data_IF_850877401408
#
_entry.id   IF_850877401408
#
_cell.length_a   1.000
_cell.length_b   1.000
_cell.length_c   1.000
_cell.angle_alpha   90.00
_cell.angle_beta   90.00
_cell.angle_gamma   90.00
#
_symmetry.space_group_name_H-M   'P 1'
#
loop_
_entity.id
_entity.type
_entity.pdbx_description
1 polymer ?
#
# COMPACT_ATOMS: atom_id res chain seq x y z
N UNK A 1 4.28 -6.49 30.26
CA UNK A 1 5.18 -5.88 28.76
C UNK A 1 3.74 -5.34 28.29
N UNK A 2 3.76 -4.14 28.00
CA UNK A 2 2.36 -4.08 27.47
C UNK A 2 2.38 -3.70 25.67
N UNK A 3 2.07 -3.45 24.67
CA UNK A 3 1.79 -3.62 23.34
C UNK A 3 2.83 -2.36 23.36
N UNK A 4 3.77 -2.21 21.67
CA UNK A 4 4.17 -1.50 21.71
C UNK A 4 4.59 -1.67 19.99
N UNK A 5 4.52 -0.40 19.20
CA UNK A 5 4.38 -0.02 18.05
C UNK A 5 4.20 1.80 17.26
N UNK A 6 4.03 1.85 15.92
CA UNK A 6 3.92 2.86 15.79
C UNK A 6 2.45 2.94 15.48
N UNK A 7 1.50 3.75 15.08
CA UNK A 7 0.24 3.71 14.20
C UNK A 7 0.96 5.27 13.54
N UNK A 8 0.36 4.43 12.08
CA UNK A 8 0.08 5.90 10.96
C UNK A 8 -1.10 6.05 10.25
N UNK A 9 -1.62 7.12 9.87
CA UNK A 9 -2.68 7.31 8.87
C UNK A 9 -1.73 8.48 7.88
N UNK A 10 -2.37 8.16 6.19
CA UNK A 10 -2.07 9.07 5.39
C UNK A 10 -3.09 9.47 4.58
N UNK A 11 -3.00 10.66 4.25
CA UNK A 11 -4.00 11.63 3.29
C UNK A 11 -3.31 11.63 1.64
N UNK A 12 -4.22 11.60 0.98
CA UNK A 12 -3.86 11.37 -0.53
C UNK A 12 -4.32 12.74 -1.32
N UNK A 13 -3.35 13.48 -2.04
CA UNK A 13 -4.48 14.94 -2.52
C UNK A 13 -5.29 14.24 -4.10
N UNK A 14 -4.75 13.42 -4.84
CA UNK A 14 -5.93 12.27 -5.73
C UNK A 14 -5.75 11.08 -5.57
N UNK A 15 -6.16 10.15 -6.60
CA UNK A 15 -5.88 8.70 -6.34
C UNK A 15 -4.82 7.99 -6.89
N UNK A 16 -3.47 9.08 -7.26
CA UNK A 16 -2.43 8.45 -7.20
C UNK A 16 -1.85 8.41 -5.72
N UNK A 17 -0.99 6.80 -5.40
CA UNK A 17 -0.73 6.41 -4.43
C UNK A 17 0.42 7.85 -4.02
N UNK A 18 1.40 7.76 -4.72
CA UNK A 18 2.12 9.01 -4.89
C UNK A 18 2.09 10.21 -4.08
N UNK A 19 0.34 10.94 -4.31
CA UNK A 19 -0.35 12.09 -3.81
C UNK A 19 -0.31 12.18 -2.70
N UNK A 20 0.80 12.12 -1.72
CA UNK A 20 0.85 11.69 -0.25
C UNK A 20 0.55 13.89 0.25
N UNK A 21 -0.53 14.26 0.56
CA UNK A 21 -0.43 15.49 1.22
C UNK A 21 -0.70 15.74 2.70
N UNK A 22 -1.06 14.81 3.61
CA UNK A 22 -0.72 14.77 5.11
C UNK A 22 -0.28 13.04 5.74
N UNK A 23 0.11 13.15 6.19
CA UNK A 23 0.94 12.06 7.53
C UNK A 23 0.38 12.40 8.90
N UNK A 24 0.03 11.57 9.68
CA UNK A 24 -0.03 11.26 10.94
C UNK A 24 0.42 9.89 11.68
N UNK A 25 0.80 10.22 12.70
CA UNK A 25 1.34 9.06 13.53
C UNK A 25 1.58 9.26 14.90
N UNK A 26 1.05 7.82 15.47
CA UNK A 26 1.09 7.52 16.69
C UNK A 26 2.16 7.11 17.48
N UNK A 27 3.26 7.01 18.87
CA UNK A 27 3.31 6.24 18.85
C UNK A 27 3.05 5.25 20.70
N UNK A 28 3.43 4.21 20.38
CA UNK A 28 2.43 3.18 21.59
C UNK A 28 3.60 2.64 22.58
N UNK A 29 3.76 2.75 23.77
CA UNK A 29 4.81 1.71 24.29
C UNK A 29 4.41 1.13 25.59
N UNK A 30 4.49 0.37 25.87
CA UNK A 30 3.72 -0.59 27.17
C UNK A 30 2.06 -0.07 27.21
N UNK A 31 1.37 -0.48 25.66
CA UNK A 31 -0.06 0.18 25.60
C UNK A 31 -0.27 1.30 25.89
N UNK A 32 0.32 2.56 26.11
CA UNK A 32 0.32 3.55 26.61
C UNK A 32 0.94 4.91 24.98
N UNK A 33 -0.59 5.79 24.79
CA UNK A 33 0.04 6.39 23.45
C UNK A 33 1.34 7.27 24.40
N UNK A 34 2.55 7.69 23.56
CA UNK A 34 3.22 8.44 24.21
C UNK A 34 3.96 9.54 23.30
N UNK A 35 3.95 9.65 22.13
CA UNK A 35 4.18 10.41 21.38
C UNK A 35 3.57 10.40 19.93
N UNK A 36 3.26 11.77 19.54
CA UNK A 36 2.64 11.97 17.86
C UNK A 36 3.39 12.95 17.05
N UNK A 37 3.20 12.70 16.00
CA UNK A 37 3.55 13.53 14.81
C UNK A 37 2.72 13.74 13.90
N UNK A 38 2.47 14.86 13.14
CA UNK A 38 1.69 15.24 12.49
C UNK A 38 2.14 16.16 11.16
N UNK A 39 2.20 16.21 9.89
CA UNK A 39 2.71 17.20 8.86
C UNK A 39 1.74 16.78 8.02
N UNK A 40 1.80 17.97 7.46
CA UNK A 40 1.09 18.39 5.78
C UNK A 40 2.03 17.90 5.16
N UNK A 41 2.19 17.53 3.72
CA UNK A 41 2.83 17.24 2.87
C UNK A 41 2.68 18.05 1.45
N UNK A 42 3.60 18.50 0.66
CA UNK A 42 3.45 19.08 -0.46
C UNK A 42 3.93 17.60 -1.20
N UNK A 43 2.56 16.84 -2.07
CA UNK A 43 2.74 16.29 -2.93
C UNK A 43 4.14 15.92 -3.66
N UNK A 44 4.58 14.98 -4.46
CA UNK A 44 5.91 15.13 -4.88
C UNK A 44 5.44 15.33 -6.24
N UNK A 45 6.33 16.33 -7.29
CA UNK A 45 6.17 16.52 -8.49
C UNK A 45 5.71 15.90 -9.55
N UNK A 46 4.21 15.91 -10.03
CA UNK A 46 3.96 15.48 -11.16
C UNK A 46 2.32 14.20 -10.42
N UNK A 47 2.09 13.89 -9.42
CA UNK A 47 1.61 13.86 -8.39
C UNK A 47 0.63 14.80 -7.27
N UNK A 48 0.81 15.93 -7.56
CA UNK A 48 0.36 17.21 -7.35
C UNK A 48 -1.01 17.99 -7.50
N UNK A 49 -1.78 17.44 -8.00
CA UNK A 49 -3.34 18.10 -8.24
C UNK A 49 -4.32 17.33 -7.25
N UNK A 50 -4.57 18.34 -6.84
CA UNK A 50 -5.67 18.14 -5.90
C UNK A 50 -7.18 18.10 -6.48
N UNK A 51 -7.55 16.75 -6.52
CA UNK A 51 -8.56 16.14 -6.59
C UNK A 51 -10.06 16.42 -5.89
N UNK A 52 -11.28 17.34 -5.90
CA UNK A 52 -12.31 17.96 -5.34
C UNK A 52 -13.05 17.00 -4.39
N UNK A 53 -12.79 15.29 -5.08
CA UNK A 53 -13.28 14.31 -4.16
C UNK A 53 -12.34 13.85 -3.01
N UNK A 54 -11.00 14.15 -3.45
CA UNK A 54 -10.23 14.21 -2.01
C UNK A 54 -10.36 14.93 -0.69
N UNK A 55 -10.27 16.48 -1.55
CA UNK A 55 -10.19 17.86 -0.80
C UNK A 55 -11.68 17.62 0.07
N UNK A 56 -12.77 16.81 -0.55
CA UNK A 56 -14.00 17.02 0.11
C UNK A 56 -13.99 16.41 1.44
N UNK A 57 -13.13 14.70 1.36
CA UNK A 57 -12.98 13.86 2.64
C UNK A 57 -12.25 14.93 3.66
N UNK A 58 -11.33 15.31 3.40
CA UNK A 58 -10.11 15.38 4.81
C UNK A 58 -9.99 17.37 4.28
N UNK A 59 -10.59 17.78 3.62
CA UNK A 59 -10.54 19.38 3.52
C UNK A 59 -9.00 19.99 3.49
N UNK A 60 -8.50 19.16 2.92
CA UNK A 60 -6.93 19.82 2.74
C UNK A 60 -6.66 20.02 1.23
N UNK A 61 -6.26 21.12 1.06
CA UNK A 61 -6.39 22.16 -0.11
C UNK A 61 -4.86 22.04 -0.86
N UNK A 62 -4.32 22.42 -2.01
CA UNK A 62 -3.08 22.82 -2.95
C UNK A 62 -2.35 23.60 -1.71
N UNK A 63 -3.57 25.19 -1.53
CA UNK A 63 -3.04 26.53 -1.19
C UNK A 63 -2.75 25.83 0.57
N UNK A 64 -3.04 24.96 1.19
CA UNK A 64 -3.00 24.65 2.53
C UNK A 64 -1.29 24.07 2.71
N UNK A 65 -0.72 23.52 1.59
CA UNK A 65 0.34 22.39 1.24
C UNK A 65 1.37 23.38 0.63
N UNK A 66 1.20 24.31 0.11
CA UNK A 66 2.18 25.14 -0.61
C UNK A 66 3.57 25.40 -0.02
N UNK A 67 3.42 25.93 1.68
CA UNK A 67 4.62 25.74 2.55
C UNK A 67 5.01 24.84 3.16
N UNK A 68 4.29 23.56 2.93
CA UNK A 68 4.29 22.01 3.89
C UNK A 68 5.62 21.49 3.27
N UNK A 69 6.64 20.54 3.86
CA UNK A 69 8.02 20.09 3.63
C UNK A 69 7.37 19.16 2.46
N UNK A 70 8.38 19.55 1.54
CA UNK A 70 8.61 17.55 0.39
C UNK A 70 8.54 16.42 1.19
N UNK A 71 8.28 15.35 0.20
CA UNK A 71 7.94 14.03 0.71
C UNK A 71 9.03 13.37 1.22
N UNK A 72 10.74 13.59 0.64
CA UNK A 72 11.72 13.67 1.22
C UNK A 72 11.93 14.14 2.43
N UNK A 73 11.57 15.17 2.72
CA UNK A 73 11.81 15.93 3.91
C UNK A 73 11.33 15.42 4.83
N UNK A 74 9.52 15.35 4.88
CA UNK A 74 8.73 14.32 5.46
C UNK A 74 9.28 13.01 5.87
N UNK A 75 9.60 12.42 4.80
CA UNK A 75 9.53 10.84 5.26
C UNK A 75 11.23 10.63 6.36
N UNK A 76 12.22 11.02 5.84
CA UNK A 76 13.19 10.85 6.74
C UNK A 76 12.73 11.59 8.20
N UNK A 77 11.57 12.05 8.82
CA UNK A 77 11.19 12.14 9.87
C UNK A 77 10.31 11.60 10.25
N UNK A 78 9.45 11.22 9.79
CA UNK A 78 8.93 10.66 9.91
C UNK A 78 9.59 8.75 10.05
N UNK A 79 10.29 8.43 9.66
CA UNK A 79 11.01 6.98 9.69
C UNK A 79 12.02 7.28 10.85
N UNK A 80 12.67 8.54 11.76
CA UNK A 80 13.05 8.35 12.54
C UNK A 80 12.30 8.60 13.68
N UNK A 81 10.91 8.99 13.39
CA UNK A 81 9.74 8.97 14.49
C UNK A 81 9.37 7.21 14.28
N UNK A 82 9.20 6.70 13.48
CA UNK A 82 9.19 5.09 13.51
C UNK A 82 10.17 4.27 14.16
N UNK A 83 11.07 4.68 13.87
CA UNK A 83 12.55 3.84 14.07
C UNK A 83 11.97 2.30 13.45
N UNK A 84 12.34 1.16 14.79
CA UNK A 84 12.37 -0.27 14.01
C UNK A 84 10.99 -0.70 14.67
N UNK A 85 10.32 0.32 14.82
CA UNK A 85 8.45 -0.29 15.29
C UNK A 85 7.92 -1.03 14.01
N UNK A 86 7.07 -2.16 14.69
CA UNK A 86 5.72 -2.31 13.53
C UNK A 86 4.69 -1.15 13.12
N UNK A 87 4.76 -0.99 12.17
CA UNK A 87 3.24 0.10 11.77
C UNK A 87 2.41 -0.60 11.70
N UNK A 88 1.27 0.32 12.18
CA UNK A 88 -0.23 -0.14 12.57
C UNK A 88 -0.79 0.80 11.79
N UNK A 89 -1.78 -0.04 11.01
CA UNK A 89 -2.82 1.16 10.24
C UNK A 89 -4.08 0.55 10.30
N UNK A 90 -5.38 1.41 10.20
CA UNK A 90 -6.74 0.49 9.61
C UNK A 90 -6.48 0.00 8.50
N UNK A 91 -6.15 0.59 7.36
CA UNK A 91 -6.20 0.32 6.21
C UNK A 91 -4.47 -0.29 5.97
N UNK A 92 -3.57 -1.19 6.58
CA UNK A 92 -2.06 -1.02 6.74
C UNK A 92 -1.41 -1.22 5.21
N UNK A 93 -2.53 -1.63 4.29
CA UNK A 93 -2.34 -1.82 2.51
C UNK A 93 -2.38 -0.25 2.07
N UNK A 94 -2.97 -0.22 1.97
CA UNK A 94 -3.47 1.70 1.34
C UNK A 94 -2.03 2.67 1.69
N UNK A 95 -1.72 2.94 3.72
CA UNK A 95 -0.87 3.27 3.69
C UNK A 95 0.34 2.81 3.49
N UNK A 96 0.99 1.72 3.47
CA UNK A 96 2.30 1.12 3.09
C UNK A 96 2.55 1.36 1.56
N UNK A 97 1.02 1.40 0.71
CA UNK A 97 1.32 1.58 -0.82
C UNK A 97 1.45 3.00 -1.04
N UNK A 98 1.11 4.26 0.07
CA UNK A 98 1.19 5.56 -0.17
C UNK A 98 2.65 5.92 0.28
N UNK A 99 3.37 5.03 1.23
CA UNK A 99 4.44 5.67 2.36
C UNK A 99 5.51 5.13 0.23
N UNK A 100 5.16 4.14 0.26
CA UNK A 100 6.09 2.93 -1.11
C UNK A 100 5.75 4.05 -1.84
N UNK A 101 4.66 4.83 -3.03
CA UNK A 101 4.99 5.08 -3.92
C UNK A 101 5.40 6.43 -3.76
N UNK A 102 5.47 6.59 -2.91
CA UNK A 102 5.78 8.49 -2.83
C UNK A 102 7.53 8.61 -2.53
N UNK A 103 7.79 7.07 -2.10
CA UNK A 103 9.49 6.90 -2.25
C UNK A 103 9.83 6.41 -3.26
N UNK A 104 9.12 6.06 -4.49
CA UNK A 104 8.94 5.35 -5.60
C UNK A 104 9.28 6.63 -6.18
N UNK A 105 8.44 7.58 -6.28
CA UNK A 105 8.29 8.48 -7.52
C UNK A 105 9.50 9.76 -6.73
N UNK A 106 9.94 9.90 -5.86
CA UNK A 106 10.98 10.79 -5.24
C UNK A 106 12.65 10.03 -5.12
N UNK A 107 12.54 8.67 -5.66
CA UNK A 107 13.52 7.89 -5.71
C UNK A 107 14.19 8.04 -3.86
N UNK A 108 13.24 7.41 -3.27
CA UNK A 108 13.92 7.23 -1.58
C UNK A 108 14.01 5.86 -1.24
N UNK A 109 15.02 5.74 -0.50
CA UNK A 109 15.25 3.85 0.12
C UNK A 109 14.21 3.93 1.06
N UNK A 110 13.81 2.92 0.70
CA UNK A 110 12.61 1.79 1.88
C UNK A 110 13.01 0.58 2.89
N UNK A 111 12.64 1.64 4.08
CA UNK A 111 12.90 0.35 5.09
C UNK A 111 12.24 -1.10 4.76
N UNK A 112 12.81 -2.17 5.63
CA UNK A 112 12.08 -3.05 5.95
C UNK A 112 11.16 -3.25 7.09
N UNK A 113 9.95 -2.95 6.75
CA UNK A 113 9.04 -2.05 7.92
C UNK A 113 7.87 -3.36 8.01
N UNK A 114 7.81 -3.95 8.93
CA UNK A 114 6.65 -4.46 9.66
C UNK A 114 5.33 -3.66 9.63
N UNK A 115 4.39 -4.45 9.02
CA UNK A 115 2.72 -3.60 9.22
C UNK A 115 1.73 -4.53 9.68
N UNK A 116 0.62 -4.26 10.43
CA UNK A 116 -0.23 -5.25 11.12
C UNK A 116 -1.56 -3.95 10.93
N UNK A 117 -2.64 -4.88 10.16
CA UNK A 117 -3.79 -3.99 9.74
C UNK A 117 -4.98 -4.17 10.82
N UNK A 118 -5.62 -3.03 11.60
CA UNK A 118 -6.72 -3.17 12.69
C UNK A 118 -7.75 -3.37 11.90
N UNK A 119 -8.21 -3.22 10.56
CA UNK A 119 -9.32 -3.58 10.04
C UNK A 119 -9.40 -5.48 9.71
N UNK A 120 -8.49 -6.13 9.28
CA UNK A 120 -8.03 -7.26 9.26
C UNK A 120 -8.50 -8.03 10.81
N UNK A 121 -8.20 -7.27 12.13
CA UNK A 121 -8.05 -7.32 13.20
C UNK A 121 -9.02 -7.38 13.84
N UNK A 122 -10.21 -6.48 13.75
CA UNK A 122 -11.37 -6.32 13.45
C UNK A 122 -12.12 -7.26 13.35
N UNK A 123 -12.04 -7.76 11.60
CA UNK A 123 -12.71 -8.42 11.35
C UNK A 123 -12.70 -9.82 11.50
N UNK A 124 -11.07 -9.97 11.76
CA UNK A 124 -11.27 -11.74 12.47
C UNK A 124 -12.04 -11.79 13.86
N UNK A 125 -11.77 -10.43 14.98
CA UNK A 125 -12.89 -10.58 16.48
C UNK A 125 -13.44 -10.01 16.38
N UNK A 126 -14.34 -9.30 15.74
CA UNK A 126 -15.95 -8.65 16.07
C UNK A 126 -17.06 -9.37 14.85
N UNK A 127 -18.12 -9.12 15.18
CA UNK A 127 -19.70 -9.36 14.09
C UNK A 127 -19.89 -8.28 14.22
N UNK A 128 -19.98 -7.52 12.67
CA UNK A 128 -20.50 -6.37 12.34
C UNK A 128 -20.66 -6.10 11.05
N UNK A 129 -21.57 -4.89 10.73
CA UNK A 129 -22.09 -5.10 9.97
C UNK A 129 -21.21 -4.26 8.42
N UNK A 130 -20.30 -3.26 9.36
CA UNK A 130 -18.80 -2.56 8.57
C UNK A 130 -17.58 -2.92 9.66
N UNK A 131 -16.81 -2.32 8.82
CA UNK A 131 -15.43 -2.66 9.34
C UNK A 131 -15.07 -1.32 9.10
N UNK A 132 -14.75 -0.29 9.11
CA UNK A 132 -14.36 1.06 9.03
C UNK A 132 -14.36 1.58 9.71
N UNK A 133 -13.33 3.00 10.05
CA UNK A 133 -12.93 3.13 11.50
C UNK A 133 -13.93 3.50 12.62
N UNK A 134 -14.66 4.26 11.53
CA UNK A 134 -15.58 5.44 12.58
C UNK A 134 -16.61 3.88 13.12
N UNK A 135 -17.06 3.44 12.17
CA UNK A 135 -17.54 1.91 13.10
C UNK A 135 -16.84 1.11 13.87
N UNK A 136 -16.06 1.03 13.86
CA UNK A 136 -14.94 0.10 14.97
C UNK A 136 -14.68 0.60 15.95
N UNK A 137 -14.38 1.87 16.08
CA UNK A 137 -14.75 2.51 17.23
C UNK A 137 -15.78 2.93 17.93
N UNK A 138 -16.84 3.31 17.15
CA UNK A 138 -18.17 3.28 18.43
C UNK A 138 -18.86 2.04 18.62
N UNK A 139 -18.38 0.70 17.91
CA UNK A 139 -18.76 -0.85 18.70
C UNK A 139 -17.47 -1.23 19.71
N UNK A 140 -16.20 -0.16 19.88
CA UNK A 140 -15.13 -0.73 20.71
C UNK A 140 -16.22 0.05 22.19
N UNK A 141 -16.87 1.27 21.89
CA UNK A 141 -17.38 2.28 23.44
C UNK A 141 -16.21 3.15 23.24
N UNK A 142 -15.12 3.00 21.96
CA UNK A 142 -13.87 4.17 21.99
C UNK A 142 -14.69 5.77 21.72
N UNK A 143 -13.99 6.68 22.47
CA UNK A 143 -14.32 8.28 21.82
C UNK A 143 -14.22 8.86 20.39
N UNK A 144 -14.98 9.10 20.15
CA UNK A 144 -15.57 9.97 18.92
C UNK A 144 -13.96 10.90 18.56
N UNK A 145 -13.73 10.58 17.51
CA UNK A 145 -12.60 11.53 16.52
C UNK A 145 -13.11 12.29 15.25
N UNK A 146 -11.99 13.52 15.06
CA UNK A 146 -12.18 13.84 13.49
C UNK A 146 -11.90 13.09 12.75
N UNK A 147 -12.48 12.03 11.85
CA UNK A 147 -12.48 11.27 11.00
C UNK A 147 -12.05 12.54 9.37
N UNK A 148 -10.56 12.03 9.19
CA UNK A 148 -9.98 12.52 8.09
C UNK A 148 -9.03 13.84 8.58
N UNK A 149 -8.61 13.62 9.97
CA UNK A 149 -7.54 14.42 10.13
C UNK A 149 -6.25 13.23 10.60
N UNK A 150 -5.42 12.76 10.14
CA UNK A 150 -4.01 12.11 10.26
C UNK A 150 -3.75 11.42 11.63
N UNK A 151 -3.68 12.29 12.08
CA UNK A 151 -2.99 12.08 13.70
C UNK A 151 -4.71 11.55 14.85
N UNK A 152 -5.57 11.77 14.37
CA UNK A 152 -6.74 11.35 15.05
C UNK A 152 -7.01 10.03 14.47
N UNK A 153 -6.75 9.82 12.82
CA UNK A 153 -7.25 8.24 12.77
C UNK A 153 -5.66 7.54 12.99
N UNK A 154 -4.90 7.65 12.74
CA UNK A 154 -3.72 7.23 13.13
C UNK A 154 -3.88 6.61 15.03
N UNK A 155 -4.45 7.53 15.97
CA UNK A 155 -4.93 7.54 16.95
C UNK A 155 -5.86 6.38 17.49
N UNK A 156 -7.08 6.81 16.64
CA UNK A 156 -8.03 5.77 16.69
C UNK A 156 -7.61 4.39 16.21
N UNK A 157 -7.08 4.52 15.17
CA UNK A 157 -6.04 2.77 14.75
C UNK A 157 -5.37 2.18 15.83
N UNK A 158 -4.68 3.12 16.42
CA UNK A 158 -3.66 2.64 17.67
C UNK A 158 -4.71 1.91 19.07
N UNK A 159 -6.05 2.90 19.05
CA UNK A 159 -6.87 2.77 20.20
C UNK A 159 -7.36 1.17 19.92
N UNK A 160 -8.13 1.24 19.02
CA UNK A 160 -8.70 -0.37 18.32
C UNK A 160 -7.51 -1.60 18.72
N UNK A 161 -6.52 -1.31 17.97
CA UNK A 161 -5.21 -2.37 18.64
C UNK A 161 -5.20 -2.57 20.15
N UNK A 162 -5.06 -1.90 21.17
CA UNK A 162 -4.98 -1.45 22.05
C UNK A 162 -6.31 -2.34 22.74
N UNK A 163 -7.24 -2.12 22.41
CA UNK A 163 -8.62 -2.66 23.09
C UNK A 163 -8.88 -4.04 22.28
N UNK A 164 -8.55 -4.43 21.06
CA UNK A 164 -8.80 -6.10 20.90
C UNK A 164 -7.87 -6.59 21.42
N UNK A 165 -6.28 -6.30 21.87
CA UNK A 165 -5.56 -6.75 22.55
C UNK A 165 -5.92 -7.00 23.80
N UNK A 166 -5.86 -6.20 24.63
CA UNK A 166 -6.88 -6.25 25.76
C UNK A 166 -8.43 -7.23 25.82
N UNK A 167 -9.24 -7.58 24.87
CA UNK A 167 -10.20 -8.07 24.92
C UNK A 167 -9.57 -9.68 24.48
N UNK A 168 -8.60 -9.76 23.61
CA UNK A 168 -7.94 -10.87 23.43
C UNK A 168 -6.73 -11.06 24.68
N UNK A 169 -6.69 -10.56 25.48
CA UNK A 169 -5.58 -11.14 26.70
C UNK A 169 -4.07 -11.46 26.36
N UNK A 170 -3.85 -10.46 25.01
CA UNK A 170 -2.66 -10.40 24.14
C UNK A 170 -1.78 -8.92 24.91
N UNK A 171 -0.33 -9.54 24.95
CA UNK A 171 0.51 -8.59 25.50
C UNK A 171 1.75 -7.97 25.00
N UNK A 172 1.90 -8.73 23.60
CA UNK A 172 2.64 -8.86 22.47
C UNK A 172 2.18 -8.92 21.58
N UNK A 173 2.15 -7.90 20.67
CA UNK A 173 2.07 -7.78 18.73
C UNK A 173 1.82 -9.12 18.06
N UNK A 174 3.10 -10.00 18.47
CA UNK A 174 3.09 -11.25 17.94
C UNK A 174 2.13 -12.41 18.54
N UNK A 175 1.66 -12.45 19.61
CA UNK A 175 0.72 -12.77 20.29
C UNK A 175 -0.65 -12.06 19.82
N UNK A 176 -1.15 -11.24 19.33
CA UNK A 176 -2.43 -10.60 18.64
C UNK A 176 -2.37 -11.47 17.66
N UNK A 177 -1.08 -10.54 17.16
CA UNK A 177 -1.40 -11.78 15.03
C UNK A 177 -1.73 -13.22 15.46
N UNK A 178 -1.20 -13.68 15.77
CA UNK A 178 -1.12 -15.28 16.34
C UNK A 178 -2.28 -15.74 16.57
N UNK A 179 -2.99 -15.45 18.15
CA UNK A 179 -4.37 -15.27 17.96
C UNK A 179 -5.89 -14.84 17.25
N UNK A 180 -5.09 -14.04 16.72
CA UNK A 180 -6.42 -13.25 15.66
C UNK A 180 -6.22 -13.79 14.55
N UNK A 181 -5.34 -14.61 14.12
CA UNK A 181 -4.98 -14.99 12.71
C UNK A 181 -4.87 -14.72 11.22
N UNK A 182 -4.03 -13.58 12.33
CA UNK A 182 -3.96 -12.37 11.14
C UNK A 182 -2.14 -12.09 11.27
N UNK A 183 -1.50 -11.91 9.74
CA UNK A 183 -0.56 -11.87 9.71
C UNK A 183 0.44 -10.53 9.65
N UNK A 184 1.29 -10.27 10.48
CA UNK A 184 2.09 -8.95 10.75
C UNK A 184 2.61 -9.64 8.61
N UNK A 185 2.47 -8.45 7.91
CA UNK A 185 2.58 -8.27 6.83
C UNK A 185 4.08 -7.82 6.66
N UNK A 186 5.20 -7.82 6.02
CA UNK A 186 6.71 -7.27 5.78
C UNK A 186 6.13 -6.53 4.11
N UNK A 187 6.61 -5.52 4.37
CA UNK A 187 7.21 -4.79 3.60
C UNK A 187 8.48 -5.80 2.55
N UNK A 188 8.41 -5.93 1.10
CA UNK A 188 8.83 -6.37 0.63
C UNK A 188 10.07 -6.64 0.55
N UNK A 189 11.40 -6.83 0.78
CA UNK A 189 12.82 -6.53 1.06
C UNK A 189 13.35 -7.01 -0.81
N UNK A 190 14.62 -6.80 -0.95
CA UNK A 190 15.38 -7.04 -2.02
C UNK A 190 15.43 -8.91 -1.83
N UNK A 191 15.53 -9.39 -0.76
CA UNK A 191 15.83 -10.71 -1.00
C UNK A 191 14.07 -11.45 -0.92
N UNK A 192 12.88 -11.07 -0.70
CA UNK A 192 12.02 -11.33 -0.71
C UNK A 192 11.41 -11.63 -2.22
N UNK A 193 11.96 -10.48 -3.00
CA UNK A 193 11.86 -10.30 -4.32
C UNK A 193 12.58 -11.03 -5.09
N UNK A 194 13.77 -11.71 -4.45
CA UNK A 194 14.88 -12.78 -5.59
C UNK A 194 13.62 -13.76 -5.65
N UNK A 195 12.87 -13.93 -4.53
CA UNK A 195 11.74 -15.15 -4.38
C UNK A 195 10.74 -15.01 -5.23
N UNK A 196 10.24 -13.67 -5.45
CA UNK A 196 9.14 -13.42 -6.59
C UNK A 196 9.75 -13.41 -7.94
N UNK A 197 10.65 -13.06 -8.07
CA UNK A 197 11.20 -13.15 -9.60
C UNK A 197 11.73 -14.47 -10.11
N UNK A 198 11.83 -15.43 -9.19
CA UNK A 198 11.59 -17.06 -9.56
C UNK A 198 10.26 -17.34 -10.27
N UNK A 199 9.35 -16.83 -8.99
CA UNK A 199 7.63 -17.13 -9.49
C UNK A 199 7.28 -16.87 -10.55
N UNK A 200 7.72 -15.20 -11.50
CA UNK A 200 6.80 -14.65 -12.55
C UNK A 200 7.41 -15.60 -13.80
N UNK A 201 8.32 -16.79 -13.29
CA UNK A 201 8.92 -17.42 -14.79
C UNK A 201 8.30 -18.77 -14.80
N UNK A 202 7.34 -19.14 -13.70
CA UNK A 202 6.74 -20.50 -13.40
C UNK A 202 5.48 -20.58 -14.28
N UNK A 203 5.84 -22.16 -15.35
CA UNK A 203 4.71 -22.21 -16.44
C UNK A 203 3.47 -22.87 -15.03
N UNK A 204 2.16 -22.33 -15.17
CA UNK A 204 0.86 -23.39 -15.04
C UNK A 204 -0.07 -22.19 -14.52
N UNK A 205 -1.48 -22.28 -15.24
CA UNK A 205 -2.25 -21.26 -14.19
C UNK A 205 -2.57 -21.70 -12.71
N UNK A 206 -2.76 -20.09 -11.70
CA UNK A 206 -3.15 -20.57 -10.61
C UNK A 206 -4.34 -20.74 -10.20
N UNK A 207 -4.82 -21.73 -10.17
CA UNK A 207 -5.94 -22.02 -9.93
C UNK A 207 -6.74 -22.29 -8.71
N UNK A 208 -7.31 -21.24 -7.56
CA UNK A 208 -8.27 -21.55 -6.82
C UNK A 208 -7.70 -19.88 -5.31
N UNK A 209 -7.42 -18.83 -6.51
CA UNK A 209 -6.70 -17.79 -5.39
C UNK A 209 -7.31 -16.26 -4.78
N UNK A 210 -8.63 -16.48 -4.71
CA UNK A 210 -8.84 -15.38 -3.48
C UNK A 210 -11.02 -14.84 -3.80
N UNK A 211 -11.53 -15.12 -5.47
CA UNK A 211 -12.67 -14.98 -5.36
C UNK A 211 -13.24 -16.15 -5.75
N UNK A 212 -12.37 -17.42 -5.15
CA UNK A 212 -13.05 -18.84 -5.52
C UNK A 212 -14.23 -19.08 -5.54
N UNK A 213 -15.35 -19.36 -5.57
CA UNK A 213 -16.95 -19.87 -5.31
C UNK A 213 -17.73 -18.62 -4.80
N UNK A 214 -17.48 -17.30 -5.03
CA UNK A 214 -17.69 -15.91 -4.37
C UNK A 214 -18.29 -15.81 -5.41
N UNK A 215 -19.45 -14.78 -5.73
CA UNK A 215 -20.61 -14.11 -6.30
C UNK A 215 -20.31 -12.75 -6.01
N UNK A 216 -19.70 -12.12 -6.75
CA UNK A 216 -19.46 -10.35 -6.67
C UNK A 216 -20.33 -9.79 -7.17
N UNK A 217 -20.71 -8.65 -7.06
CA UNK A 217 -21.35 -7.49 -7.64
C UNK A 217 -20.92 -6.30 -7.40
N UNK A 218 -20.56 -5.50 -8.61
CA UNK A 218 -20.21 -4.24 -8.59
C UNK A 218 -21.07 -2.99 -8.19
N UNK A 219 -20.67 -2.07 -7.65
CA UNK A 219 -21.44 -0.70 -7.66
C UNK A 219 -20.86 0.48 -7.24
N UNK A 220 -21.10 1.37 -8.15
CA UNK A 220 -20.23 2.74 -8.54
C UNK A 220 -19.23 2.82 -9.39
N UNK A 221 -18.44 3.25 -10.07
CA UNK A 221 -17.08 3.04 -10.63
C UNK A 221 -16.19 3.06 -9.89
N UNK A 222 -14.88 2.41 -10.43
CA UNK A 222 -13.88 1.58 -9.78
C UNK A 222 -13.21 3.15 -10.15
N UNK A 223 -11.82 3.21 -9.60
CA UNK A 223 -10.67 4.07 -9.60
C UNK A 223 -9.98 3.52 -10.50
N UNK A 224 -9.29 2.39 -9.98
CA UNK A 224 -7.74 1.66 -10.48
C UNK A 224 -7.90 1.21 -11.89
N UNK A 225 -9.45 0.62 -12.19
CA UNK A 225 -9.65 -0.20 -13.38
C UNK A 225 -10.93 -0.15 -13.83
N UNK A 226 -11.44 -0.65 -15.02
CA UNK A 226 -12.94 -1.11 -15.91
C UNK A 226 -13.52 -1.55 -15.13
N UNK A 227 -14.66 -1.58 -15.05
CA UNK A 227 -15.89 -2.74 -14.36
C UNK A 227 -15.30 -3.77 -15.36
N UNK A 228 -15.33 -3.92 -16.95
CA UNK A 228 -14.97 -5.69 -17.66
C UNK A 228 -13.63 -5.72 -17.18
N UNK A 229 -12.44 -5.15 -16.98
CA UNK A 229 -11.24 -5.97 -16.19
C UNK A 229 -11.31 -6.64 -14.95
N UNK A 230 -12.33 -5.86 -14.30
CA UNK A 230 -12.53 -6.57 -12.73
C UNK A 230 -13.33 -7.91 -12.87
N UNK A 231 -14.27 -7.59 -13.99
CA UNK A 231 -15.07 -8.94 -13.70
C UNK A 231 -14.03 -10.25 -14.22
N UNK A 232 -13.14 -9.82 -15.23
CA UNK A 232 -12.55 -11.07 -15.50
C UNK A 232 -11.37 -11.02 -14.86
N UNK A 233 -10.57 -10.30 -13.85
CA UNK A 233 -9.82 -11.06 -12.77
C UNK A 233 -10.82 -11.79 -11.57
N UNK A 234 -11.42 -11.68 -11.09
CA UNK A 234 -12.71 -12.30 -10.76
C UNK A 234 -12.87 -13.92 -11.22
N UNK A 235 -13.46 -13.55 -12.75
CA UNK A 235 -14.01 -14.99 -13.13
C UNK A 235 -12.23 -16.02 -13.72
N UNK A 236 -11.10 -15.31 -13.19
CA UNK A 236 -9.73 -15.38 -13.50
C UNK A 236 -9.58 -16.54 -12.00
N UNK A 237 -9.97 -15.56 -10.92
CA UNK A 237 -10.15 -16.22 -9.71
C UNK A 237 -10.70 -17.36 -9.06
N UNK A 238 -11.74 -17.65 -9.85
CA UNK A 238 -12.62 -18.87 -9.74
C UNK A 238 -13.38 -18.22 -9.16
N UNK A 239 -14.28 -16.99 -9.50
CA UNK A 239 -15.69 -16.52 -8.84
C UNK A 239 -16.43 -16.50 -9.88
N UNK A 240 -17.57 -15.87 -9.37
CA UNK A 240 -19.12 -15.22 -10.55
C UNK A 240 -19.11 -14.30 -10.35
N UNK A 241 -19.77 -13.05 -11.50
CA UNK A 241 -20.31 -11.79 -11.17
C UNK A 241 -21.68 -11.34 -11.91
N UNK A 242 -21.60 -10.63 -11.18
CA UNK A 242 -23.43 -10.28 -11.32
C UNK A 242 -24.27 -8.97 -11.61
N UNK A 243 -25.10 -8.48 -12.00
CA UNK A 243 -25.29 -7.06 -12.32
C UNK A 243 -25.94 -6.56 -11.40
N UNK A 244 -26.71 -7.77 -10.24
CA UNK A 244 -27.37 -7.05 -9.26
C UNK A 244 -27.40 -7.65 -8.09
N UNK A 245 -27.49 -6.89 -6.97
CA UNK A 245 -27.42 -7.66 -5.42
C UNK A 245 -28.26 -8.57 -5.37
N UNK A 246 -28.26 -9.59 -4.73
CA UNK A 246 -29.38 -10.45 -4.77
C UNK A 246 -29.02 -11.70 -3.94
N UNK A 247 -29.99 -12.76 -3.26
CA UNK A 247 -29.61 -14.14 -2.62
C UNK A 247 -28.11 -14.22 -2.25
N UNK A 248 -27.79 -14.81 -3.92
CA UNK A 248 -26.42 -15.56 -4.09
C UNK A 248 -25.41 -14.61 -3.57
N UNK A 249 -25.36 -13.10 -3.75
CA UNK A 249 -24.23 -12.02 -3.43
C UNK A 249 -23.29 -12.57 -2.01
N UNK A 250 -21.80 -13.06 -2.29
CA UNK A 250 -21.66 -12.97 -1.24
C UNK A 250 -20.43 -11.67 -1.37
N UNK A 251 -20.38 -11.60 -2.33
CA UNK A 251 -19.41 -9.78 -1.85
C UNK A 251 -20.24 -8.25 -3.00
N UNK A 252 -20.24 -7.47 -2.56
CA UNK A 252 -20.55 -6.27 -2.97
C UNK A 252 -19.15 -4.92 -3.07
N UNK A 253 -18.57 -4.84 -4.37
CA UNK A 253 -17.69 -4.36 -4.30
C UNK A 253 -18.00 -2.54 -4.86
N UNK A 254 -17.51 -1.99 -3.69
CA UNK A 254 -17.80 0.00 -4.00
C UNK A 254 -16.81 0.33 -4.74
N UNK A 255 -16.32 1.10 -5.47
CA UNK A 255 -15.53 2.05 -5.91
C UNK A 255 -15.76 3.52 -5.82
N UNK A 256 -16.70 4.09 -6.52
CA UNK A 256 -17.08 5.61 -6.32
C UNK A 256 -17.63 6.10 -4.97
N UNK A 257 -17.77 4.67 -4.19
CA UNK A 257 -18.50 5.12 -2.79
C UNK A 257 -17.65 4.40 -1.86
N UNK A 258 -16.85 5.38 -0.93
CA UNK A 258 -15.88 4.28 0.33
C UNK A 258 -17.27 4.41 1.02
N UNK A 259 -17.55 3.13 1.22
CA UNK A 259 -18.45 2.22 2.46
C UNK A 259 -18.21 2.95 4.01
N UNK A 260 -16.65 3.09 3.93
CA UNK A 260 -16.02 3.51 5.35
C UNK A 260 -16.12 4.94 5.67
N UNK A 261 -16.18 6.17 4.72
CA UNK A 261 -16.69 7.21 5.41
C UNK A 261 -18.01 7.39 5.41
N UNK A 262 -18.57 6.45 6.50
CA UNK A 262 -20.29 6.46 6.65
C UNK A 262 -20.75 7.74 7.77
N UNK A 263 -21.43 8.64 7.66
CA UNK A 263 -22.28 9.20 8.77
C UNK A 263 -23.23 8.56 9.13
N UNK A 264 -24.24 8.56 10.30
CA UNK A 264 -25.52 8.10 10.63
C UNK A 264 -26.23 9.04 9.37
N UNK A 265 -26.84 8.41 9.08
CA UNK A 265 -28.44 9.12 8.38
C UNK A 265 -28.09 9.75 7.11
N UNK A 266 -26.71 9.13 6.00
CA UNK A 266 -26.52 9.39 4.77
C UNK A 266 -27.26 8.34 3.56
N UNK A 267 -27.73 8.98 2.64
CA UNK A 267 -28.05 8.39 1.58
C UNK A 267 -27.46 7.21 0.42
N UNK A 268 -28.32 6.28 0.32
CA UNK A 268 -27.83 5.21 -0.33
C UNK A 268 -28.22 4.70 -1.45
N UNK A 269 -26.73 4.15 -2.28
CA UNK A 269 -27.51 3.63 -3.44
C UNK A 269 -28.24 2.56 -3.46
N UNK A 270 -28.95 2.16 -4.75
CA UNK A 270 -30.34 1.28 -4.51
C UNK A 270 -29.81 0.04 -4.17
N UNK A 271 -28.70 -0.21 -4.69
CA UNK A 271 -27.76 -1.45 -4.83
C UNK A 271 -27.03 -1.93 -3.30
N UNK A 272 -26.52 -0.58 -2.63
CA UNK A 272 -25.94 -0.50 -1.19
C UNK A 272 -27.18 -0.71 -0.12
N UNK A 273 -27.89 -0.16 -0.32
CA UNK A 273 -29.27 -0.39 0.11
C UNK A 273 -29.68 -1.69 0.36
N UNK A 274 -29.67 -2.12 -0.96
CA UNK A 274 -29.94 -3.74 -0.96
C UNK A 274 -29.12 -4.57 -0.02
N UNK A 275 -28.33 -4.60 -0.03
CA UNK A 275 -27.05 -5.32 0.35
C UNK A 275 -27.16 -4.96 1.89
N UNK A 276 -27.10 -4.14 2.71
CA UNK A 276 -27.43 -3.60 4.17
C UNK A 276 -29.06 -4.66 4.78
N UNK A 277 -30.08 -3.99 3.63
CA UNK A 277 -30.99 -5.12 4.01
C UNK A 277 -31.05 -6.59 4.30
N UNK A 278 -30.00 -7.25 3.20
CA UNK A 278 -29.54 -8.53 3.00
C UNK A 278 -28.89 -8.85 4.08
N UNK A 279 -27.55 -8.01 4.64
CA UNK A 279 -27.17 -8.44 5.77
C UNK A 279 -27.96 -8.26 7.14
N UNK A 280 -28.54 -7.12 7.14
CA UNK A 280 -29.61 -7.25 8.47
C UNK A 280 -30.45 -8.73 8.46
N UNK A 281 -30.76 -9.01 6.91
CA UNK A 281 -31.88 -10.48 7.15
C UNK A 281 -31.06 -11.31 7.46
N UNK A 282 -29.28 -11.33 8.44
CA UNK A 282 -29.04 -12.52 7.88
C UNK A 282 -27.61 -12.97 6.81
N UNK A 283 -27.95 -12.28 5.91
CA UNK A 283 -27.20 -13.11 4.94
C UNK A 283 -25.68 -12.86 5.09
N UNK A 284 -24.89 -14.10 4.85
CA UNK A 284 -23.71 -13.33 4.72
C UNK A 284 -23.16 -13.28 3.72
N UNK A 285 -23.08 -11.44 3.51
CA UNK A 285 -22.69 -10.91 2.26
C UNK A 285 -21.68 -10.00 2.89
N UNK A 286 -20.44 -9.59 2.08
CA UNK A 286 -19.41 -8.74 2.54
C UNK A 286 -19.45 -7.61 1.80
N UNK A 287 -19.78 -6.17 2.18
CA UNK A 287 -19.32 -4.97 1.48
C UNK A 287 -18.19 -4.76 1.47
N UNK A 288 -17.00 -4.48 0.45
CA UNK A 288 -15.65 -4.18 0.12
C UNK A 288 -15.93 -3.53 -1.11
N UNK A 289 -14.35 -2.29 -0.19
CA UNK A 289 -14.13 -1.22 -1.35
C UNK A 289 -13.56 -2.03 -2.46
N UNK A 290 -13.18 -0.88 -3.61
CA UNK A 290 -11.79 -1.45 -4.65
C UNK A 290 -10.91 -1.62 -3.58
N UNK A 291 -9.96 -1.19 -2.79
CA UNK A 291 -8.47 -1.05 -2.47
C UNK A 291 -8.86 -2.72 -1.89
N UNK A 292 -9.72 -2.84 -0.76
CA UNK A 292 -9.81 -4.46 -0.51
C UNK A 292 -10.44 -5.37 -1.21
N UNK A 293 -10.90 -5.14 -2.56
CA UNK A 293 -10.43 -6.50 -3.75
C UNK A 293 -9.38 -6.21 -4.71
N UNK A 294 -8.50 -5.23 -4.43
CA UNK A 294 -7.02 -5.60 -4.93
C UNK A 294 -6.25 -6.21 -3.72
N UNK A 295 -6.57 -5.72 -2.34
CA UNK A 295 -5.71 -6.48 -1.51
C UNK A 295 -5.72 -7.85 -1.12
N UNK A 296 -7.30 -8.71 -1.60
CA UNK A 296 -7.48 -9.61 -1.43
C UNK A 296 -6.84 -10.54 -2.81
N UNK A 297 -6.71 -9.94 -3.95
CA UNK A 297 -5.80 -10.59 -4.55
C UNK A 297 -4.59 -11.09 -4.09
N UNK A 298 -3.58 -10.73 -3.46
CA UNK A 298 -2.41 -10.62 -2.65
C UNK A 298 -2.09 -11.83 -1.72
N UNK A 299 -3.28 -12.53 -0.96
CA UNK A 299 -2.93 -12.58 0.20
C UNK A 299 -2.43 -14.37 -0.15
N UNK A 300 -1.29 -14.70 -1.20
CA UNK A 300 -1.08 -16.41 -1.22
C UNK A 300 0.68 -16.89 -1.03
N UNK A 301 1.03 -15.38 -0.06
CA UNK A 301 2.40 -15.23 0.05
C UNK A 301 2.65 -17.00 0.54
N UNK A 302 2.54 -17.58 1.48
CA UNK A 302 2.93 -19.00 2.39
C UNK A 302 2.77 -20.41 1.33
N UNK A 303 1.70 -20.50 1.05
CA UNK A 303 1.43 -21.73 0.12
C UNK A 303 2.31 -21.37 -1.05
N UNK A 304 2.80 -19.96 -1.73
CA UNK A 304 3.95 -20.41 -2.74
C UNK A 304 4.89 -20.64 -2.39
N UNK A 305 5.48 -19.93 -1.10
CA UNK A 305 7.43 -19.90 -0.77
C UNK A 305 7.64 -21.91 -0.11
N UNK A 306 6.47 -22.56 0.13
CA UNK A 306 6.87 -23.59 0.19
C UNK A 306 6.68 -24.83 -1.14
N UNK A 307 6.06 -24.17 -2.47
CA UNK A 307 6.64 -24.72 -3.26
C UNK A 307 7.96 -24.61 -3.96
N UNK A 308 8.69 -23.17 -4.05
CA UNK A 308 9.57 -22.96 -4.74
C UNK A 308 10.80 -23.43 -4.00
N UNK A 309 11.19 -23.91 -2.59
CA UNK A 309 12.40 -24.76 -2.13
C UNK A 309 12.15 -26.03 -2.66
N UNK A 310 11.49 -26.25 -3.86
CA UNK A 310 11.58 -27.80 -4.23
C UNK A 310 11.99 -27.61 -5.67
N UNK A 311 12.09 -26.37 -6.44
CA UNK A 311 12.20 -26.14 -7.89
C UNK A 311 13.46 -25.51 -8.34
N UNK A 312 14.41 -24.84 -7.57
CA UNK A 312 16.01 -24.38 -7.81
C UNK A 312 16.34 -23.61 -9.01
N UNK A 313 15.86 -22.63 -9.88
CA UNK A 313 16.40 -21.74 -10.89
C UNK A 313 15.52 -20.42 -10.73
N UNK A 314 17.13 -19.67 -10.98
CA UNK A 314 16.37 -17.91 -11.41
C UNK A 314 17.89 -17.41 -12.33
N UNK A 315 17.08 -16.77 -13.41
CA UNK A 315 17.90 -15.56 -14.30
C UNK A 315 17.75 -14.31 -13.95
N UNK A 316 18.40 -13.36 -14.06
CA UNK A 316 18.71 -11.82 -14.07
C UNK A 316 17.30 -11.11 -15.10
N UNK A 317 16.58 -10.20 -14.48
CA UNK A 317 15.93 -9.40 -15.34
C UNK A 317 16.38 -8.20 -15.89
N UNK A 318 17.88 -7.50 -15.00
CA UNK A 318 17.74 -6.15 -15.08
C UNK A 318 18.70 -6.13 -16.36
N UNK A 319 18.05 -4.78 -16.96
CA UNK A 319 18.67 -3.70 -18.58
C UNK A 319 19.86 -3.98 -18.30
N UNK A 320 20.42 -4.16 -19.12
CA UNK A 320 22.37 -4.08 -19.50
C UNK A 320 23.02 -2.69 -19.36
N UNK A 321 21.79 -1.64 -20.07
CA UNK A 321 22.69 -0.74 -19.57
C UNK A 321 22.76 -0.22 -18.03
N UNK A 322 22.28 -0.88 -17.20
CA UNK A 322 21.46 -0.11 -15.51
C UNK A 322 23.23 -0.77 -14.93
N UNK A 323 23.76 -1.72 -15.24
CA UNK A 323 25.21 -2.39 -14.97
C UNK A 323 26.39 -1.64 -15.84
N UNK A 324 26.52 -1.07 -17.09
CA UNK A 324 26.98 -0.28 -17.98
C UNK A 324 27.43 1.25 -16.67
N UNK A 325 26.33 1.97 -16.92
CA UNK A 325 25.88 2.88 -16.55
C UNK A 325 26.14 3.47 -15.18
N UNK A 326 26.58 2.29 -14.30
CA UNK A 326 26.66 2.51 -12.81
C UNK A 326 28.24 2.15 -12.89
N UNK A 327 28.63 1.60 -13.60
CA UNK A 327 30.23 1.58 -13.74
C UNK A 327 30.53 2.49 -14.34
N UNK A 328 30.16 3.18 -15.20
CA UNK A 328 30.35 4.75 -16.31
C UNK A 328 30.19 5.88 -15.40
N UNK A 329 29.26 6.02 -14.16
CA UNK A 329 28.71 7.71 -13.50
C UNK A 329 29.98 6.53 -12.31
N UNK A 330 30.90 7.88 -11.23
CA UNK A 330 30.91 8.38 -10.15
C UNK A 330 30.51 8.84 -8.91
N UNK A 331 29.95 7.68 -8.13
CA UNK A 331 29.17 7.86 -7.03
C UNK A 331 29.68 8.99 -6.07
N UNK A 332 31.32 9.43 -6.10
CA UNK A 332 31.43 10.16 -5.18
C UNK A 332 31.45 11.87 -6.21
N UNK A 333 31.57 11.68 -7.17
CA UNK A 333 31.63 13.17 -7.72
C UNK A 333 30.12 13.26 -7.87
N UNK A 334 28.94 12.35 -7.71
CA UNK A 334 27.68 13.27 -7.83
C UNK A 334 27.19 13.24 -6.84
N UNK A 335 27.40 12.51 -5.83
CA UNK A 335 26.97 11.81 -4.88
C UNK A 335 25.97 10.50 -5.04
N UNK A 336 25.49 10.27 -4.02
CA UNK A 336 24.20 8.85 -4.07
C UNK A 336 23.11 9.20 -5.09
N UNK A 337 22.44 9.94 -4.69
CA UNK A 337 21.30 10.18 -5.31
C UNK A 337 20.94 10.53 -6.83
N UNK A 338 21.85 11.46 -7.24
CA UNK A 338 22.16 11.75 -8.54
C UNK A 338 22.92 10.17 -9.16
N UNK A 339 23.75 9.96 -8.54
CA UNK A 339 24.14 8.77 -9.66
C UNK A 339 23.33 7.39 -9.45
N UNK A 340 22.69 7.40 -8.51
CA UNK A 340 21.71 6.15 -8.22
C UNK A 340 20.45 6.57 -9.65
N UNK A 341 20.17 8.03 -9.94
CA UNK A 341 19.00 8.46 -11.38
C UNK A 341 19.99 8.08 -12.41
N UNK A 342 21.29 8.59 -12.64
CA UNK A 342 21.91 8.59 -13.22
C UNK A 342 22.28 7.09 -14.47
N UNK A 343 22.23 6.14 -13.77
CA UNK A 343 22.79 4.54 -13.25
C UNK A 343 21.49 4.10 -14.10
N UNK A 344 19.76 4.48 -13.04
CA UNK A 344 18.65 3.79 -13.64
C UNK A 344 18.17 4.56 -15.23
N UNK A 345 18.56 5.80 -15.54
CA UNK A 345 17.93 6.16 -16.76
C UNK A 345 18.08 5.47 -18.00
N UNK A 346 17.15 5.66 -18.72
CA UNK A 346 17.36 4.75 -19.97
C UNK A 346 18.30 5.46 -20.90
N UNK A 347 19.08 4.77 -21.83
CA UNK A 347 19.92 5.64 -22.76
C UNK A 347 19.73 6.31 -23.98
N UNK A 348 18.48 6.44 -23.96
CA UNK A 348 17.53 7.03 -25.51
C UNK A 348 17.75 8.29 -24.88
N UNK A 349 17.22 8.50 -23.39
CA UNK A 349 16.21 9.82 -22.66
C UNK A 349 14.67 9.11 -22.30
N UNK A 350 14.45 10.48 -22.25
CA UNK A 350 13.05 10.25 -21.64
C UNK A 350 12.14 10.01 -22.45
N UNK A 351 11.31 8.93 -22.47
CA UNK A 351 10.15 8.17 -22.84
C UNK A 351 8.97 9.18 -23.35
N UNK A 352 8.24 9.17 -24.87
CA UNK A 352 7.52 10.10 -24.61
C UNK A 352 5.99 9.92 -25.16
N UNK A 353 5.40 8.65 -25.15
CA UNK A 353 4.51 7.89 -24.48
C UNK A 353 4.56 6.54 -25.87
N UNK A 354 4.26 5.56 -25.68
CA UNK A 354 3.97 4.55 -26.85
C UNK A 354 5.43 3.71 -26.87
N UNK A 355 6.55 3.60 -25.88
CA UNK A 355 7.52 2.97 -25.64
C UNK A 355 7.03 1.87 -24.93
N UNK A 356 8.07 0.56 -25.01
CA UNK A 356 7.95 -0.76 -24.55
C UNK A 356 8.40 -0.33 -23.01
N UNK A 357 7.81 -0.72 -21.83
CA UNK A 357 8.73 -0.89 -20.56
C UNK A 357 9.59 -1.45 -20.36
N UNK A 358 10.82 -1.55 -20.15
CA UNK A 358 11.96 -2.26 -19.71
C UNK A 358 11.90 -3.44 -19.03
N UNK A 359 10.70 -3.35 -17.96
CA UNK A 359 10.26 -4.24 -16.67
C UNK A 359 9.17 -5.31 -17.69
N UNK A 360 8.26 -4.77 -17.70
CA UNK A 360 7.22 -6.24 -18.16
C UNK A 360 6.89 -5.45 -19.70
N UNK A 361 7.15 -4.97 -20.63
CA UNK A 361 6.99 -4.43 -21.86
C UNK A 361 5.52 -4.36 -22.11
N UNK A 362 4.38 -3.83 -21.24
CA UNK A 362 4.07 -2.90 -21.77
C UNK A 362 4.09 -1.21 -21.76
N UNK A 363 2.78 -1.08 -22.50
CA UNK A 363 3.43 0.67 -23.49
C UNK A 363 3.27 1.62 -21.58
N UNK A 364 4.60 2.17 -22.25
CA UNK A 364 4.78 3.57 -21.12
C UNK A 364 4.23 4.83 -21.37
N UNK A 365 3.06 5.49 -21.09
CA UNK A 365 1.89 6.43 -20.98
C UNK A 365 2.57 7.98 -21.67
N UNK A 366 2.53 8.57 -21.99
CA UNK A 366 2.72 9.60 -22.48
C UNK A 366 2.40 10.95 -21.07
N UNK A 367 1.66 10.35 -20.03
CA UNK A 367 1.29 11.19 -18.45
C UNK A 367 1.71 10.51 -17.30
N UNK A 368 2.60 9.57 -17.72
CA UNK A 368 3.00 8.95 -16.67
C UNK A 368 4.45 10.21 -15.78
N UNK A 369 4.10 9.86 -14.69
CA UNK A 369 5.30 10.54 -13.83
C UNK A 369 6.87 10.55 -14.51
N UNK A 370 7.77 11.59 -14.59
CA UNK A 370 8.69 11.85 -15.36
C UNK A 370 9.77 10.77 -15.31
N UNK A 371 10.03 10.70 -13.92
CA UNK A 371 10.81 9.31 -13.52
C UNK A 371 10.75 8.16 -14.43
N UNK A 372 9.63 7.64 -14.58
CA UNK A 372 9.30 6.23 -15.21
C UNK A 372 9.44 6.70 -16.67
N UNK A 373 8.75 7.73 -16.90
CA UNK A 373 9.75 7.94 -18.80
C UNK A 373 11.11 8.09 -19.07
N UNK A 374 11.65 8.43 -17.71
CA UNK A 374 12.91 8.84 -17.63
C UNK A 374 13.70 6.75 -17.83
N UNK A 375 13.06 5.99 -17.32
CA UNK A 375 13.78 4.61 -16.92
C UNK A 375 12.93 3.98 -17.91
N UNK A 376 11.87 4.43 -18.88
CA UNK A 376 11.18 3.69 -19.98
C UNK A 376 10.51 2.31 -18.72
N UNK A 377 9.50 2.80 -18.10
CA UNK A 377 8.83 1.89 -17.02
C UNK A 377 7.09 2.52 -17.27
N UNK A 378 6.47 1.65 -16.87
CA UNK A 378 4.96 2.24 -16.94
C UNK A 378 4.40 2.94 -16.10
N UNK A 379 5.04 2.23 -14.55
CA UNK A 379 4.49 3.16 -13.28
C UNK A 379 5.24 2.60 -12.06
N UNK A 380 4.85 2.79 -10.84
CA UNK A 380 5.31 3.06 -9.60
C UNK A 380 6.21 1.54 -9.30
N UNK A 381 5.45 0.50 -9.77
CA UNK A 381 5.49 -0.75 -9.51
C UNK A 381 7.02 -1.45 -10.40
N UNK A 382 6.43 -1.10 -11.54
CA UNK A 382 7.61 -1.45 -12.66
C UNK A 382 8.97 -0.16 -12.45
N UNK A 383 9.10 0.72 -12.11
CA UNK A 383 9.88 1.47 -11.39
C UNK A 383 10.70 0.68 -9.98
N UNK A 384 9.87 0.37 -9.21
CA UNK A 384 10.53 -0.06 -7.52
C UNK A 384 11.13 -1.48 -7.94
N UNK A 385 10.15 -2.36 -8.79
CA UNK A 385 11.25 -3.40 -9.19
C UNK A 385 12.90 -3.74 -9.86
N UNK A 386 12.29 -2.53 -11.11
CA UNK A 386 13.82 -2.10 -11.37
C UNK A 386 15.05 -1.66 -10.31
N UNK A 387 14.82 -0.95 -9.58
CA UNK A 387 15.49 -0.20 -8.79
C UNK A 387 16.01 -1.52 -7.81
N UNK A 388 15.29 -1.99 -7.14
CA UNK A 388 15.33 -3.30 -6.70
C UNK A 388 16.62 -3.97 -7.35
N UNK A 389 16.07 -4.77 -8.42
CA UNK A 389 17.05 -5.71 -9.38
C UNK A 389 18.49 -4.76 -9.59
N UNK A 390 18.46 -3.59 -9.73
CA UNK A 390 19.35 -2.81 -10.18
C UNK A 390 20.37 -2.87 -8.53
N UNK A 391 19.99 -2.22 -7.66
CA UNK A 391 20.62 -2.61 -6.71
C UNK A 391 21.23 -3.83 -5.95
N UNK A 392 20.57 -4.59 -6.29
CA UNK A 392 21.23 -6.46 -6.08
C UNK A 392 22.45 -6.64 -6.92
N UNK A 393 22.42 -6.38 -8.28
CA UNK A 393 23.51 -6.37 -9.49
C UNK A 393 24.72 -5.29 -8.69
N UNK A 394 24.49 -4.05 -8.41
CA UNK A 394 25.27 -3.06 -8.18
C UNK A 394 25.74 -3.96 -7.00
N UNK A 395 25.45 -4.32 -6.07
CA UNK A 395 25.48 -5.00 -4.40
C UNK A 395 26.88 -6.56 -4.89
N UNK A 396 26.13 -7.05 -5.64
CA UNK A 396 27.14 -8.12 -6.63
C UNK A 396 28.34 -7.77 -7.15
N UNK A 397 28.32 -6.36 -7.73
CA UNK A 397 29.38 -6.03 -8.29
C UNK A 397 30.44 -4.82 -7.54
N UNK A 398 29.56 -4.72 -6.53
CA UNK A 398 30.90 -3.59 -5.20
C UNK A 398 30.36 -2.49 -5.94
N UNK A 399 29.15 -2.10 -6.52
CA UNK A 399 28.94 -0.55 -6.32
C UNK A 399 27.42 -0.12 -5.93
N UNK A 400 27.64 0.72 -5.29
CA UNK A 400 28.77 1.82 -5.38
C UNK A 400 29.88 1.62 -4.27
N UNK A 401 31.00 2.06 -4.21
CA UNK A 401 31.95 1.69 -3.47
C UNK A 401 31.21 1.60 -1.86
N UNK A 402 31.64 0.65 -1.28
CA UNK A 402 31.17 0.69 0.08
C UNK A 402 30.89 1.94 1.17
N UNK A 403 32.42 2.28 1.22
CA UNK A 403 32.21 3.86 1.83
C UNK A 403 31.76 4.78 1.56
N UNK A 404 31.34 4.61 0.37
CA UNK A 404 30.33 6.33 -0.13
C UNK A 404 28.65 5.78 0.22
N UNK A 405 28.41 4.53 0.73
CA UNK A 405 27.22 4.36 1.00
C UNK A 405 26.86 4.57 2.34
N UNK A 406 28.06 4.10 3.45
CA UNK A 406 27.73 4.63 4.57
C UNK A 406 27.28 6.15 5.12
N UNK A 407 27.88 6.73 4.17
CA UNK A 407 27.91 8.24 4.77
C UNK A 407 25.96 8.81 4.13
N UNK A 408 25.15 7.95 2.77
CA UNK A 408 24.00 8.09 2.43
C UNK A 408 23.51 7.67 3.93
N UNK A 409 23.53 5.88 4.21
CA UNK A 409 22.67 5.58 5.13
C UNK A 409 22.57 5.42 6.79
N UNK A 410 23.92 6.39 6.77
CA UNK A 410 23.75 6.59 8.44
C UNK A 410 22.13 7.22 8.91
N UNK A 411 21.06 6.71 8.88
CA UNK A 411 19.78 5.71 9.18
C UNK A 411 19.66 4.56 9.99
N UNK A 412 20.54 4.20 10.87
CA UNK A 412 20.45 2.90 11.60
C UNK A 412 19.10 2.55 12.33
#
# INVERSE_FOLDING_TARGET
>A
MGLSFTAIDFETANAERASVCAVGAVKVRDGRIVDSFTTLVRPPAGCDEFAARNVAIHGITSERVVDAPEWPATYQRLMQFIGADVIVAHNAAFDTSVLLNACGVCDLDWPALKSLCTWQLAKATLTMPSYSLPWVVEHLGLEGFDHHDPVADARASAQVLLTLGDRLGCSTLEELSARAAVSVARTSTEADEATLSALESAPEPLSGTGFANEVVCFTGGLKSMNRKVAREIVAEQGGTTQGSVGKKTTILVTGDFDVRTFKPGAGFSIKLGNAFSLVEAGQALEIITEDDFIARLSLHEEALRQRLTRAGAIRSRTPDHVLEQARRFSCEELGYWAWFRQSLAHPTGRAVGGESCVWCGQEVGSKIHWIYRDRHVCGGDCNDRLKRSAKRQWRKHGLPPAHVVVESLDFY
#
